data_IF_017982918931
#
_entry.id   IF_017982918931
#
_cell.length_a   1.000
_cell.length_b   1.000
_cell.length_c   1.000
_cell.angle_alpha   90.00
_cell.angle_beta   90.00
_cell.angle_gamma   90.00
#
_symmetry.space_group_name_H-M   'P 1'
#
loop_
_entity.id
_entity.type
_entity.pdbx_description
1 polymer ?
#
# COMPACT_ATOMS: atom_id res chain seq x y z
N UNK A 1 -12.13 -23.46 -13.27
CA UNK A 1 -11.94 -22.76 -11.76
C UNK A 1 -11.43 -21.59 -11.42
N UNK A 2 -12.00 -20.57 -10.39
CA UNK A 2 -12.03 -19.82 -10.08
C UNK A 2 -10.92 -20.08 -8.60
N UNK A 3 -10.08 -18.79 -8.93
CA UNK A 3 -9.22 -18.51 -7.69
C UNK A 3 -9.59 -17.48 -6.63
N UNK A 4 -10.17 -17.89 -5.51
CA UNK A 4 -11.20 -16.77 -4.90
C UNK A 4 -9.37 -15.94 -3.61
N UNK A 5 -8.06 -15.93 -4.25
CA UNK A 5 -7.67 -15.13 -3.17
C UNK A 5 -7.78 -13.56 -3.61
N UNK A 6 -8.17 -12.85 -2.50
CA UNK A 6 -8.31 -11.46 -2.51
C UNK A 6 -7.96 -10.89 -2.99
N UNK A 7 -8.09 -9.86 -3.79
CA UNK A 7 -6.72 -8.88 -4.24
C UNK A 7 -6.23 -8.01 -3.14
N UNK A 8 -7.36 -7.38 -2.07
CA UNK A 8 -6.84 -6.89 -1.09
C UNK A 8 -5.77 -7.67 -0.47
N UNK A 9 -5.70 -8.70 -0.12
CA UNK A 9 -4.50 -9.72 -0.01
C UNK A 9 -3.47 -9.75 -0.85
N UNK A 10 -3.09 -9.79 -2.53
CA UNK A 10 -2.01 -9.87 -2.92
C UNK A 10 -1.41 -8.14 -3.00
N UNK A 11 -2.59 -7.16 -2.57
CA UNK A 11 -2.09 -5.63 -2.41
C UNK A 11 -1.52 -5.67 -1.16
N UNK A 12 -1.45 -5.95 -0.33
CA UNK A 12 -1.28 -5.97 0.77
C UNK A 12 0.31 -6.91 0.86
N UNK A 13 0.38 -8.12 0.34
CA UNK A 13 1.71 -8.47 0.24
C UNK A 13 2.84 -7.98 -0.73
N UNK A 14 2.19 -7.06 -1.44
CA UNK A 14 3.09 -6.11 -2.02
C UNK A 14 3.73 -5.47 -1.35
N UNK A 15 3.06 -4.48 -0.84
CA UNK A 15 3.53 -3.38 0.28
C UNK A 15 4.31 -3.77 0.92
N UNK A 16 3.92 -5.16 1.95
CA UNK A 16 4.77 -5.10 2.77
C UNK A 16 6.25 -6.05 2.56
N UNK A 17 6.03 -6.39 1.08
CA UNK A 17 7.59 -6.35 0.40
C UNK A 17 8.57 -4.88 -0.08
N UNK A 18 7.44 -4.13 -0.69
CA UNK A 18 7.81 -2.89 -0.25
C UNK A 18 8.63 -2.27 0.55
N UNK A 19 7.78 -2.48 1.49
CA UNK A 19 8.45 -1.76 3.07
C UNK A 19 10.11 -2.05 3.63
N UNK A 20 10.18 -3.59 2.90
CA UNK A 20 11.41 -4.14 3.13
C UNK A 20 12.41 -4.22 1.91
N UNK A 21 11.84 -2.88 0.74
CA UNK A 21 13.37 -3.01 -0.46
C UNK A 21 13.84 -1.83 0.10
N UNK A 22 15.23 -1.47 -0.06
CA UNK A 22 15.85 0.44 0.76
C UNK A 22 16.08 0.39 -0.60
N UNK A 23 15.34 0.26 -2.03
CA UNK A 23 15.34 0.87 -3.15
C UNK A 23 13.83 1.51 -3.70
N UNK A 24 12.68 1.17 -2.74
CA UNK A 24 11.49 2.17 -2.84
C UNK A 24 11.10 2.44 -1.56
N UNK A 25 10.58 3.72 -1.41
CA UNK A 25 9.73 4.46 -0.78
C UNK A 25 8.09 3.92 -0.39
N UNK A 26 7.61 3.71 0.52
CA UNK A 26 5.93 3.86 0.30
C UNK A 26 5.42 5.03 1.88
N UNK A 27 4.33 5.27 1.04
CA UNK A 27 3.50 6.36 2.09
C UNK A 27 2.10 6.61 1.51
N UNK A 28 1.33 6.50 2.36
CA UNK A 28 -0.33 6.52 2.77
C UNK A 28 -0.71 8.37 2.85
N UNK A 29 -1.61 8.19 2.34
CA UNK A 29 -2.52 9.52 2.62
C UNK A 29 -4.11 9.15 2.85
N UNK A 30 -4.92 9.46 3.66
CA UNK A 30 -6.46 9.42 3.80
C UNK A 30 -7.01 10.28 2.09
N UNK A 31 -7.84 9.59 1.96
CA UNK A 31 -8.66 9.84 1.01
C UNK A 31 -8.99 11.40 0.87
N UNK A 32 -9.72 11.79 2.48
CA UNK A 32 -9.86 13.43 2.75
C UNK A 32 -8.69 13.91 3.33
N UNK A 33 -7.46 13.81 3.15
CA UNK A 33 -6.54 14.74 3.52
C UNK A 33 -5.53 14.40 2.55
N UNK A 34 -4.97 16.00 2.31
CA UNK A 34 -3.62 15.88 1.46
C UNK A 34 -2.26 15.90 1.99
N UNK A 35 -1.73 15.37 3.02
CA UNK A 35 -0.72 14.89 3.59
C UNK A 35 -0.37 13.51 3.81
N UNK A 36 0.66 13.63 3.12
CA UNK A 36 1.39 11.68 3.14
C UNK A 36 1.93 11.37 4.24
N UNK A 37 1.86 10.29 4.98
CA UNK A 37 2.53 9.96 6.05
C UNK A 37 3.28 8.66 5.87
N UNK A 38 3.95 8.34 6.19
CA UNK A 38 4.78 7.31 5.85
C UNK A 38 4.07 5.50 6.44
N UNK A 39 3.94 4.37 6.01
CA UNK A 39 3.05 3.00 6.19
C UNK A 39 4.18 2.14 7.27
N UNK A 40 3.56 1.96 8.38
CA UNK A 40 3.92 1.07 9.25
C UNK A 40 3.42 -0.41 8.93
N UNK A 41 4.72 -1.13 9.32
CA UNK A 41 3.87 -2.62 9.06
C UNK A 41 3.01 -2.95 9.42
N UNK A 42 2.58 -2.49 10.98
CA UNK A 42 1.18 -2.79 11.86
C UNK A 42 -0.03 -1.82 10.68
N UNK A 43 -0.35 -1.14 10.21
CA UNK A 43 -1.22 -0.56 9.21
C UNK A 43 -1.39 -1.67 8.53
N UNK A 44 -0.51 -2.43 7.64
CA UNK A 44 -1.28 -3.59 7.12
C UNK A 44 -1.95 -4.97 7.50
N UNK A 45 -1.44 -5.02 8.91
CA UNK A 45 -2.27 -5.98 9.70
C UNK A 45 -3.28 -6.11 9.98
N UNK A 46 -3.41 -5.38 9.74
CA UNK A 46 -5.32 -4.89 9.73
C UNK A 46 -5.89 -4.99 8.34
N UNK A 47 -7.11 -4.88 8.40
CA UNK A 47 -7.96 -4.79 7.36
C UNK A 47 -9.15 -3.66 7.24
N UNK A 48 -9.26 -2.92 8.39
CA UNK A 48 -10.07 -2.35 9.19
C UNK A 48 -10.32 -1.15 8.45
N UNK A 49 -9.05 -0.47 7.71
CA UNK A 49 -8.96 0.91 7.49
C UNK A 49 -8.35 0.94 6.13
N UNK A 50 -7.94 0.37 5.48
CA UNK A 50 -7.29 0.11 4.14
C UNK A 50 -7.49 0.90 3.38
N UNK A 51 -9.08 0.75 2.74
CA UNK A 51 -9.74 1.88 1.89
C UNK A 51 -10.29 3.06 2.20
N UNK A 52 -9.75 3.30 3.13
CA UNK A 52 -9.69 5.03 3.23
C UNK A 52 -8.14 5.54 3.38
N UNK A 53 -7.35 4.93 2.66
CA UNK A 53 -6.29 5.79 2.43
C UNK A 53 -5.60 4.79 0.94
N UNK A 54 -5.04 6.12 0.17
CA UNK A 54 -4.32 5.81 -1.28
C UNK A 54 -2.78 5.45 -0.56
N UNK A 55 -1.94 4.42 -0.93
CA UNK A 55 -0.73 3.96 -0.69
C UNK A 55 -0.02 4.35 -2.23
N UNK A 56 1.00 5.08 -2.60
CA UNK A 56 1.87 5.26 -2.94
C UNK A 56 3.32 4.51 -2.86
N UNK A 57 3.62 3.90 -3.77
CA UNK A 57 5.18 3.26 -4.05
C UNK A 57 5.86 4.33 -4.94
N UNK A 58 6.92 4.47 -4.23
CA UNK A 58 7.98 5.41 -5.15
C UNK A 58 9.40 4.07 -6.03
N UNK A 59 9.51 3.96 -6.77
CA UNK A 59 10.12 3.08 -7.31
C UNK A 59 11.72 3.86 -7.25
N UNK A 60 12.78 2.96 -7.43
CA UNK A 60 14.24 3.39 -7.75
C UNK A 60 14.21 4.39 -8.53
N UNK A 61 14.05 4.26 -9.82
CA UNK A 61 13.54 5.43 -10.93
C UNK A 61 12.52 6.82 -10.55
N UNK A 62 12.48 6.37 -9.64
CA UNK A 62 11.48 7.83 -9.14
C UNK A 62 9.61 7.73 -9.91
N UNK A 63 9.71 6.60 -10.81
CA UNK A 63 8.59 5.99 -11.15
C UNK A 63 7.24 5.87 -9.81
N UNK A 64 6.18 6.61 -9.78
CA UNK A 64 5.53 6.13 -8.92
C UNK A 64 4.06 5.47 -9.01
N UNK A 65 3.37 4.45 -8.38
CA UNK A 65 2.34 3.91 -7.94
C UNK A 65 1.38 3.94 -7.36
N UNK A 66 0.51 3.91 -7.46
CA UNK A 66 -0.65 4.49 -7.02
C UNK A 66 -1.92 2.97 -6.39
N UNK A 67 -1.91 2.44 -5.49
CA UNK A 67 -2.56 1.53 -4.97
C UNK A 67 -3.91 2.12 -3.81
N UNK A 68 -5.04 1.28 -4.23
CA UNK A 68 -6.58 2.12 -3.91
C UNK A 68 -6.78 0.49 -3.16
N UNK A 69 -7.21 0.30 -1.76
CA UNK A 69 -7.96 -0.98 -1.50
C UNK A 69 -9.65 -0.72 -1.71
N UNK A 70 -10.43 -1.45 -2.55
CA UNK A 70 -11.56 -1.38 -2.53
C UNK A 70 -12.34 -2.05 -1.46
#
# INVERSE_FOLDING_TARGET
MSINTPIKTMLKDVLKQVMYDPYKHIQKKHVDDEEWSPVEYYDLLSDKELHDYIYEITDRDGSKFEIRFL
#
